data_IF_550204684049
#
_entry.id   IF_550204684049
#
_cell.length_a   1.000
_cell.length_b   1.000
_cell.length_c   1.000
_cell.angle_alpha   90.00
_cell.angle_beta   90.00
_cell.angle_gamma   90.00
#
_symmetry.space_group_name_H-M   'P 1'
#
loop_
_entity.id
_entity.type
_entity.pdbx_description
1 polymer ?
#
# COMPACT_ATOMS: atom_id res chain seq x y z
N UNK A 1 -10.82 -35.84 -8.18
CA UNK A 1 -11.60 -34.59 -8.77
C UNK A 1 -10.37 -33.95 -10.07
N UNK A 2 -11.06 -33.56 -10.96
CA UNK A 2 -9.92 -33.01 -11.77
C UNK A 2 -10.52 -31.55 -11.47
N UNK A 3 -8.95 -30.61 -11.68
CA UNK A 3 -9.11 -29.44 -11.94
C UNK A 3 -9.92 -28.59 -13.27
N UNK A 4 -10.58 -29.68 -13.84
CA UNK A 4 -11.62 -29.01 -15.07
C UNK A 4 -13.30 -28.94 -14.38
N UNK A 5 -13.30 -29.42 -13.27
CA UNK A 5 -14.87 -29.48 -12.37
C UNK A 5 -15.08 -28.01 -12.18
N UNK A 6 -14.15 -27.49 -11.81
CA UNK A 6 -14.51 -25.83 -11.08
C UNK A 6 -14.73 -25.08 -11.93
N UNK A 7 -15.77 -24.47 -11.47
CA UNK A 7 -15.99 -23.12 -12.27
C UNK A 7 -15.71 -22.06 -11.87
N UNK A 8 -15.52 -20.99 -12.58
CA UNK A 8 -14.84 -19.30 -12.74
C UNK A 8 -16.29 -18.68 -12.68
N UNK A 9 -16.83 -17.72 -12.08
CA UNK A 9 -17.66 -17.26 -12.28
C UNK A 9 -17.37 -15.59 -11.47
N UNK A 10 -18.29 -14.23 -11.81
CA UNK A 10 -18.34 -13.41 -11.30
C UNK A 10 -19.08 -13.58 -9.42
N UNK A 11 -18.83 -13.05 -8.32
CA UNK A 11 -19.46 -12.67 -7.34
C UNK A 11 -20.63 -11.94 -7.60
N UNK A 12 -21.80 -12.26 -6.70
CA UNK A 12 -23.06 -11.26 -6.54
C UNK A 12 -23.05 -11.49 -5.21
N UNK A 13 -23.75 -10.40 -4.33
CA UNK A 13 -24.38 -10.13 -3.35
C UNK A 13 -24.43 -11.19 -2.25
N UNK A 14 -25.11 -12.28 -3.26
CA UNK A 14 -26.28 -13.54 -2.87
C UNK A 14 -24.54 -14.68 -2.57
N UNK A 15 -23.35 -14.10 -2.83
CA UNK A 15 -22.13 -14.77 -2.46
C UNK A 15 -21.37 -14.30 -1.33
N UNK A 16 -22.17 -13.39 -0.45
CA UNK A 16 -21.41 -12.45 0.33
C UNK A 16 -21.33 -13.34 1.65
N UNK A 17 -21.83 -13.98 2.20
CA UNK A 17 -21.60 -14.96 3.29
C UNK A 17 -20.59 -16.26 2.74
N UNK A 18 -20.77 -17.21 1.86
CA UNK A 18 -19.38 -17.55 1.65
C UNK A 18 -18.40 -16.50 1.68
N UNK A 19 -18.47 -15.59 1.22
CA UNK A 19 -16.86 -14.71 1.13
C UNK A 19 -16.85 -14.66 2.17
N UNK A 20 -17.26 -14.13 3.10
CA UNK A 20 -16.48 -13.83 4.79
C UNK A 20 -16.29 -15.49 5.28
N UNK A 21 -16.91 -16.33 5.02
CA UNK A 21 -16.75 -17.53 5.74
C UNK A 21 -15.34 -18.04 5.17
N UNK A 22 -15.29 -17.74 3.77
CA UNK A 22 -14.06 -18.00 3.19
C UNK A 22 -12.94 -17.30 3.73
N UNK A 23 -12.98 -16.04 4.08
CA UNK A 23 -11.74 -15.34 4.42
C UNK A 23 -11.36 -15.01 5.44
N UNK A 24 -12.34 -15.75 6.37
CA UNK A 24 -12.19 -16.00 8.19
C UNK A 24 -11.32 -17.50 8.26
N UNK A 25 -11.40 -18.32 7.23
CA UNK A 25 -10.90 -19.31 7.33
C UNK A 25 -9.62 -19.54 6.57
N UNK A 26 -9.53 -18.67 5.84
CA UNK A 26 -8.00 -18.35 4.94
C UNK A 26 -7.02 -17.77 5.56
N UNK A 27 -7.60 -16.70 6.43
CA UNK A 27 -6.78 -15.62 6.84
C UNK A 27 -6.51 -15.75 8.74
N UNK A 28 -7.16 -17.09 8.66
CA UNK A 28 -7.38 -17.45 10.22
C UNK A 28 -8.12 -16.42 10.99
N UNK A 29 -8.63 -15.38 10.60
CA UNK A 29 -9.68 -14.90 11.79
C UNK A 29 -11.14 -15.10 11.97
N UNK A 30 -10.91 -14.93 13.78
CA UNK A 30 -12.39 -15.14 14.09
C UNK A 30 -13.47 -14.52 13.66
N UNK A 31 -14.32 -14.96 13.64
CA UNK A 31 -15.72 -14.99 13.39
C UNK A 31 -16.27 -13.08 12.86
N UNK A 32 -16.70 -12.67 11.82
CA UNK A 32 -16.94 -11.03 11.81
C UNK A 32 -18.22 -11.02 13.03
N UNK A 33 -18.19 -9.92 13.21
CA UNK A 33 -18.91 -9.11 14.12
C UNK A 33 -19.80 -8.99 13.57
N UNK A 34 -21.20 -8.75 14.26
CA UNK A 34 -22.38 -8.67 12.68
C UNK A 34 -22.45 -7.09 12.65
N UNK A 35 -21.74 -6.34 13.72
CA UNK A 35 -21.74 -4.80 13.56
C UNK A 35 -20.75 -4.42 12.22
N UNK A 36 -19.82 -5.47 11.61
CA UNK A 36 -19.08 -4.86 10.86
C UNK A 36 -19.45 -5.68 9.64
N UNK A 37 -20.21 -6.71 9.34
CA UNK A 37 -20.62 -7.10 7.74
C UNK A 37 -21.34 -6.07 7.08
N UNK A 38 -22.19 -5.00 7.64
CA UNK A 38 -22.71 -3.69 6.62
C UNK A 38 -21.06 -3.21 5.82
N UNK A 39 -20.37 -2.85 6.47
CA UNK A 39 -18.88 -2.31 6.47
C UNK A 39 -18.30 -3.11 5.02
N UNK A 40 -17.93 -4.38 5.67
CA UNK A 40 -17.22 -4.93 4.39
C UNK A 40 -18.25 -5.05 3.39
N UNK A 41 -19.73 -5.53 3.57
CA UNK A 41 -20.30 -5.31 2.50
C UNK A 41 -20.05 -4.48 1.34
N UNK A 42 -20.16 -3.19 2.16
CA UNK A 42 -19.64 -1.84 1.47
C UNK A 42 -18.03 -1.79 0.82
N UNK A 43 -17.36 -2.02 1.15
CA UNK A 43 -16.05 -2.46 0.76
C UNK A 43 -15.43 -3.59 -0.26
N UNK A 44 -16.26 -4.95 -0.36
CA UNK A 44 -16.23 -5.78 -1.26
C UNK A 44 -16.65 -5.28 -2.69
N UNK A 45 -18.22 -4.14 -2.39
CA UNK A 45 -18.48 -3.58 -3.54
C UNK A 45 -19.15 -4.88 -4.68
N UNK A 46 -19.96 -5.97 -4.38
CA UNK A 46 -20.09 -7.15 -4.88
C UNK A 46 -21.21 -6.64 -6.15
N UNK A 47 -21.53 -5.72 -6.01
CA UNK A 47 -23.01 -5.26 -7.13
C UNK A 47 -22.38 -4.55 -8.08
N UNK A 48 -20.92 -4.25 -8.03
CA UNK A 48 -20.29 -3.84 -9.14
C UNK A 48 -19.45 -4.95 -9.96
N UNK A 49 -19.86 -6.51 -9.91
CA UNK A 49 -19.26 -7.25 -10.93
C UNK A 49 -17.57 -7.36 -10.69
N UNK A 50 -16.96 -6.87 -9.65
CA UNK A 50 -15.16 -6.98 -9.32
C UNK A 50 -14.73 -8.30 -8.49
N UNK A 51 -16.02 -8.83 -8.11
CA UNK A 51 -15.27 -10.37 -7.35
C UNK A 51 -15.51 -11.39 -8.57
N UNK A 52 -14.39 -11.73 -8.01
CA UNK A 52 -14.22 -13.40 -9.00
C UNK A 52 -13.86 -14.72 -7.64
N UNK A 53 -15.20 -15.33 -8.58
CA UNK A 53 -15.14 -16.88 -7.38
C UNK A 53 -14.81 -17.82 -8.10
N UNK A 54 -14.18 -19.05 -7.65
CA UNK A 54 -14.20 -20.44 -8.41
C UNK A 54 -14.65 -21.20 -7.22
N UNK A 55 -15.68 -22.20 -8.17
CA UNK A 55 -16.85 -22.87 -7.28
C UNK A 55 -16.23 -24.02 -7.31
N UNK A 56 -16.42 -25.06 -6.36
CA UNK A 56 -16.95 -26.77 -6.44
C UNK A 56 -18.51 -26.63 -6.54
N UNK A 57 -18.97 -27.57 -7.69
CA UNK A 57 -20.63 -27.21 -7.25
C UNK A 57 -21.13 -25.74 -6.95
N UNK A 58 -21.26 -26.29 -5.59
CA UNK A 58 -22.05 -25.09 -5.24
C UNK A 58 -21.21 -24.01 -3.88
N UNK A 59 -20.56 -24.64 -3.45
CA UNK A 59 -18.97 -24.07 -2.73
C UNK A 59 -17.92 -23.15 -3.51
N UNK A 60 -18.08 -21.94 -2.45
CA UNK A 60 -17.16 -20.95 -2.87
C UNK A 60 -15.36 -21.78 -2.57
N UNK A 61 -14.55 -22.44 -3.29
CA UNK A 61 -13.41 -22.56 -3.27
C UNK A 61 -11.94 -21.90 -3.73
N UNK A 62 -12.31 -20.79 -3.74
CA UNK A 62 -11.54 -19.70 -3.79
C UNK A 62 -11.72 -18.15 -4.52
N UNK A 63 -11.39 -17.24 -4.25
CA UNK A 63 -12.06 -15.78 -4.53
C UNK A 63 -10.75 -14.74 -4.88
N UNK A 64 -11.14 -13.87 -4.85
CA UNK A 64 -10.49 -12.56 -5.31
C UNK A 64 -11.77 -11.09 -5.41
N UNK A 65 -11.16 -10.53 -5.10
CA UNK A 65 -12.29 -9.06 -4.92
C UNK A 65 -10.98 -8.28 -5.50
N UNK A 66 -11.67 -6.79 -6.47
CA UNK A 66 -11.07 -5.37 -6.89
C UNK A 66 -11.63 -4.51 -5.83
N UNK A 67 -11.22 -3.72 -5.53
CA UNK A 67 -12.00 -2.37 -5.27
C UNK A 67 -10.74 -1.09 -6.25
N UNK A 68 -11.54 -0.15 -6.56
CA UNK A 68 -10.77 0.53 -7.16
C UNK A 68 -10.44 2.04 -6.08
N UNK A 69 -9.34 2.31 -6.63
CA UNK A 69 -8.33 3.54 -5.97
C UNK A 69 -8.12 4.23 -6.98
N UNK A 70 -7.61 5.31 -6.88
CA UNK A 70 -6.64 6.46 -7.46
C UNK A 70 -5.51 6.66 -6.47
N UNK A 71 -4.33 6.24 -7.08
CA UNK A 71 -2.86 6.07 -6.48
C UNK A 71 -2.13 7.61 -7.09
N UNK A 72 -1.80 8.08 -6.12
CA UNK A 72 -0.40 9.13 -6.70
C UNK A 72 1.03 8.37 -6.92
N UNK A 73 1.35 9.16 -8.31
CA UNK A 73 2.44 8.29 -9.11
C UNK A 73 3.09 9.36 -9.15
N UNK A 74 4.14 9.84 -9.98
CA UNK A 74 5.63 10.74 -10.56
C UNK A 74 4.55 11.78 -10.96
N UNK A 75 3.83 12.90 -10.83
CA UNK A 75 3.67 13.86 -11.52
C UNK A 75 2.07 13.79 -11.69
N UNK A 76 1.66 13.33 -10.90
CA UNK A 76 -0.31 12.91 -11.02
C UNK A 76 -1.27 11.50 -10.12
N UNK A 77 -1.86 11.61 -10.49
CA UNK A 77 -2.77 9.88 -10.26
C UNK A 77 -3.39 9.78 -10.93
N UNK A 78 -3.42 8.01 -11.25
CA UNK A 78 -3.88 7.33 -11.55
C UNK A 78 -4.87 6.28 -11.13
N UNK A 79 -5.66 5.80 -11.86
CA UNK A 79 -6.40 4.74 -11.57
C UNK A 79 -5.93 3.56 -10.89
N UNK A 80 -6.45 2.67 -10.23
CA UNK A 80 -5.26 1.38 -9.11
C UNK A 80 -6.28 0.58 -9.02
N UNK A 81 -6.63 -0.94 -9.63
CA UNK A 81 -6.71 -1.51 -9.28
C UNK A 81 -6.52 -2.80 -8.02
N UNK A 82 -6.71 -2.11 -6.33
CA UNK A 82 -6.84 -3.02 -5.59
C UNK A 82 -7.29 -4.24 -5.38
N UNK A 83 -6.62 -5.08 -5.33
CA UNK A 83 -6.65 -6.28 -5.25
C UNK A 83 -6.79 -6.97 -3.89
N UNK A 84 -7.69 -7.40 -3.71
CA UNK A 84 -8.06 -7.85 -2.00
C UNK A 84 -8.13 -9.14 -1.92
N UNK A 85 -8.61 -9.83 -0.68
CA UNK A 85 -9.07 -11.18 -0.21
C UNK A 85 -8.77 -12.20 -1.46
N UNK A 86 -7.12 -12.26 -1.81
CA UNK A 86 -6.83 -13.26 -2.36
C UNK A 86 -7.25 -14.72 -1.71
N UNK A 87 -8.13 -15.56 -1.81
CA UNK A 87 -8.04 -16.92 -0.59
C UNK A 87 -8.23 -18.00 -1.55
N UNK A 88 -7.56 -19.22 -1.06
CA UNK A 88 -8.42 -20.43 -1.53
C UNK A 88 -8.46 -21.09 -0.16
N UNK A 89 -9.11 -22.16 -0.44
CA UNK A 89 -9.81 -22.76 0.87
C UNK A 89 -8.74 -23.80 0.87
N UNK A 90 -8.41 -24.17 2.33
CA UNK A 90 -7.10 -25.23 2.24
C UNK A 90 -7.24 -26.69 1.66
N UNK A 91 -8.19 -27.19 1.19
CA UNK A 91 -8.50 -28.14 0.62
C UNK A 91 -8.37 -28.21 -1.20
N UNK A 92 -8.59 -27.31 -1.48
CA UNK A 92 -8.20 -26.78 -2.49
C UNK A 92 -7.56 -26.33 -3.29
N UNK A 93 -5.86 -25.80 -2.35
CA UNK A 93 -4.79 -25.31 -2.34
C UNK A 93 -3.97 -26.53 -3.86
N UNK A 94 -2.94 -25.61 -4.27
CA UNK A 94 -2.16 -26.96 -5.25
C UNK A 94 -2.71 -26.93 -6.43
N UNK A 95 -4.75 -26.65 -6.96
CA UNK A 95 -4.90 -26.86 -7.87
C UNK A 95 -5.32 -25.79 -9.06
N UNK A 96 -4.38 -25.08 -8.98
CA UNK A 96 -4.58 -23.75 -9.93
C UNK A 96 -5.60 -22.66 -9.68
N UNK A 97 -6.01 -22.82 -8.84
CA UNK A 97 -7.48 -21.90 -8.15
C UNK A 97 -6.66 -20.32 -8.26
N UNK A 98 -5.98 -20.46 -7.27
CA UNK A 98 -5.46 -18.41 -7.15
C UNK A 98 -4.94 -18.09 -8.72
N UNK A 99 -4.37 -19.06 -9.54
CA UNK A 99 -3.69 -18.41 -10.69
C UNK A 99 -4.85 -18.34 -11.70
N UNK A 100 -6.13 -19.03 -11.39
CA UNK A 100 -6.97 -18.79 -12.45
C UNK A 100 -8.24 -17.59 -11.90
N UNK A 101 -8.07 -16.71 -10.58
CA UNK A 101 -8.59 -16.05 -10.34
C UNK A 101 -7.44 -14.96 -10.92
N UNK A 102 -6.37 -14.76 -10.04
CA UNK A 102 -5.66 -13.74 -10.69
C UNK A 102 -5.37 -13.56 -12.45
N UNK A 103 -4.82 -14.52 -12.87
CA UNK A 103 -5.38 -14.29 -14.57
C UNK A 103 -6.68 -13.60 -15.13
N UNK A 104 -7.98 -14.08 -14.64
CA UNK A 104 -8.80 -13.95 -14.97
C UNK A 104 -9.10 -12.19 -15.00
N UNK A 105 -8.86 -11.53 -13.63
CA UNK A 105 -8.97 -10.40 -13.09
C UNK A 105 -8.09 -9.53 -13.84
N UNK A 106 -6.60 -10.27 -14.05
CA UNK A 106 -5.70 -9.13 -14.60
C UNK A 106 -6.08 -9.25 -16.50
N UNK A 107 -6.62 -10.18 -16.70
CA UNK A 107 -7.69 -10.35 -17.90
C UNK A 107 -8.62 -9.11 -18.15
N UNK A 108 -9.62 -8.81 -17.50
CA UNK A 108 -10.64 -8.22 -17.37
C UNK A 108 -10.23 -6.26 -16.66
N UNK A 109 -9.01 -6.57 -16.26
CA UNK A 109 -8.48 -5.25 -16.16
C UNK A 109 -8.39 -4.59 -17.19
N UNK A 110 -7.63 -5.35 -17.99
CA UNK A 110 -6.93 -4.99 -19.81
C UNK A 110 -8.00 -4.98 -20.46
N UNK A 111 -8.87 -5.85 -20.87
CA UNK A 111 -10.05 -5.47 -21.52
C UNK A 111 -11.32 -4.47 -21.14
N UNK A 112 -11.06 -4.09 -20.00
CA UNK A 112 -11.92 -2.66 -19.29
C UNK A 112 -11.24 -1.61 -20.19
N UNK A 113 -10.23 -1.89 -19.56
CA UNK A 113 -9.01 -0.59 -19.69
C UNK A 113 -8.94 0.56 -19.19
N UNK A 114 -10.11 -0.35 -17.91
CA UNK A 114 -9.74 1.25 -16.73
C UNK A 114 -8.95 1.59 -15.80
N UNK A 115 -7.81 0.62 -15.44
CA UNK A 115 -7.11 0.93 -14.70
C UNK A 115 -6.15 0.44 -15.28
N UNK A 116 -5.01 0.97 -15.36
CA UNK A 116 -3.48 0.82 -16.24
C UNK A 116 -2.96 -0.19 -15.00
N UNK A 117 -2.97 0.27 -13.56
CA UNK A 117 -2.20 -0.52 -12.57
C UNK A 117 -3.46 -1.22 -12.04
N UNK A 118 -2.25 -2.24 -11.35
CA UNK A 118 -3.47 -2.94 -9.92
C UNK A 118 -1.85 -2.96 -8.89
N UNK A 119 -2.96 -3.40 -7.53
CA UNK A 119 -1.83 -3.29 -6.89
C UNK A 119 -2.41 -4.00 -5.34
N UNK A 120 -1.50 -4.71 -4.25
CA UNK A 120 -1.89 -5.27 -3.48
C UNK A 120 -0.86 -5.18 -2.63
N UNK A 121 -1.31 -5.42 -0.77
CA UNK A 121 -0.36 -6.02 -0.09
C UNK A 121 -0.28 -7.10 0.38
N UNK A 122 0.43 -7.88 0.68
CA UNK A 122 0.97 -9.81 0.59
C UNK A 122 0.93 -10.31 1.74
N UNK A 123 0.38 -11.07 1.90
CA UNK A 123 0.35 -12.01 3.32
C UNK A 123 1.49 -12.98 2.98
N UNK A 124 1.58 -13.60 2.18
CA UNK A 124 3.11 -13.85 1.50
C UNK A 124 3.66 -13.44 0.81
N UNK A 125 5.04 -12.75 0.95
CA UNK A 125 5.65 -12.07 -0.30
C UNK A 125 5.86 -13.00 -1.52
N UNK A 126 6.46 -14.06 -1.44
CA UNK A 126 6.72 -15.22 -2.28
C UNK A 126 5.65 -15.54 -3.57
N UNK A 127 4.22 -14.88 -3.28
CA UNK A 127 3.53 -15.84 -4.19
C UNK A 127 3.10 -14.68 -5.59
N UNK A 128 3.30 -13.33 -5.29
CA UNK A 128 2.99 -12.56 -6.59
C UNK A 128 3.86 -11.78 -7.14
N UNK A 129 4.80 -12.49 -7.30
CA UNK A 129 5.89 -12.47 -8.12
C UNK A 129 5.55 -13.14 -9.71
N UNK A 130 5.25 -14.12 -9.49
CA UNK A 130 5.38 -15.28 -10.47
C UNK A 130 4.10 -14.60 -11.16
N UNK A 131 3.36 -13.53 -10.79
CA UNK A 131 1.77 -13.36 -11.75
C UNK A 131 2.28 -11.44 -12.23
N UNK A 132 3.78 -11.16 -12.26
CA UNK A 132 4.31 -10.12 -12.73
C UNK A 132 4.53 -8.91 -11.24
N UNK A 133 3.90 -8.88 -10.48
CA UNK A 133 3.90 -8.12 -9.42
C UNK A 133 5.28 -7.59 -9.02
N UNK A 134 5.54 -6.50 -8.74
CA UNK A 134 7.08 -5.89 -8.22
C UNK A 134 6.23 -5.15 -6.73
N UNK A 135 7.68 -5.53 -5.91
CA UNK A 135 7.29 -4.75 -4.77
C UNK A 135 8.16 -2.79 -5.28
N UNK A 136 7.10 -2.20 -4.93
CA UNK A 136 6.90 -1.16 -6.07
C UNK A 136 7.19 0.32 -4.46
N UNK A 137 7.08 -0.13 -3.27
CA UNK A 137 7.25 0.76 -2.14
C UNK A 137 7.70 -0.49 -0.75
N UNK A 138 8.56 0.54 0.04
CA UNK A 138 8.80 -0.35 0.63
C UNK A 138 8.20 1.01 2.30
N UNK A 139 8.47 0.13 3.18
CA UNK A 139 7.60 0.83 4.36
C UNK A 139 8.74 0.87 6.17
N UNK A 140 8.94 1.60 6.70
CA UNK A 140 9.61 1.29 7.45
C UNK A 140 8.35 1.23 9.03
N UNK A 141 8.67 0.21 10.28
CA UNK A 141 8.39 0.04 11.25
C UNK A 141 9.12 0.52 12.19
N UNK A 142 9.05 1.32 13.80
CA UNK A 142 9.70 1.97 14.41
C UNK A 142 9.05 1.43 15.97
N UNK A 143 9.78 1.10 16.62
CA UNK A 143 9.93 0.78 18.04
C UNK A 143 10.80 1.47 19.05
N UNK A 144 10.29 2.84 19.42
CA UNK A 144 10.89 3.61 20.48
C UNK A 144 10.91 3.53 21.37
N UNK A 145 11.85 3.30 22.45
CA UNK A 145 11.94 2.97 24.10
C UNK A 145 11.47 4.84 24.64
N UNK A 146 10.44 4.66 25.34
CA UNK A 146 10.48 5.99 25.70
C UNK A 146 11.62 6.71 26.60
N UNK A 147 12.59 6.36 27.35
CA UNK A 147 13.80 6.18 28.01
C UNK A 147 14.74 6.88 26.96
N UNK A 148 14.32 6.42 25.59
CA UNK A 148 15.62 7.24 24.51
C UNK A 148 14.93 7.92 23.67
N UNK A 149 13.79 8.32 24.25
CA UNK A 149 12.96 9.46 23.08
C UNK A 149 12.98 10.71 22.61
N UNK A 150 13.80 11.20 23.13
CA UNK A 150 14.81 12.63 23.05
C UNK A 150 13.90 12.92 21.87
N UNK A 151 13.78 14.06 21.03
CA UNK A 151 13.02 14.58 20.07
C UNK A 151 14.24 16.20 19.69
N UNK A 152 14.84 16.18 19.09
CA UNK A 152 15.71 16.99 18.40
C UNK A 152 14.43 18.50 18.35
N UNK A 153 14.99 19.96 18.59
CA UNK A 153 13.76 21.01 18.54
C UNK A 153 13.45 21.28 17.35
N UNK A 154 12.19 21.45 16.95
CA UNK A 154 11.47 22.36 15.88
C UNK A 154 10.85 23.28 16.09
N UNK A 155 11.72 24.56 15.18
CA UNK A 155 10.27 25.51 15.04
C UNK A 155 9.16 25.51 14.80
N UNK A 156 8.29 26.24 15.48
CA UNK A 156 6.79 26.54 15.53
C UNK A 156 6.68 25.03 16.34
N UNK A 157 6.82 24.27 16.76
CA UNK A 157 6.40 23.23 17.70
C UNK A 157 5.39 23.76 18.55
N UNK A 158 6.23 24.80 19.48
CA UNK A 158 5.22 25.43 20.56
C UNK A 158 3.59 26.19 20.61
N UNK A 159 3.92 26.49 18.69
CA UNK A 159 2.50 27.40 18.63
C UNK A 159 1.22 26.24 18.37
N UNK A 160 1.35 24.83 18.43
CA UNK A 160 0.95 23.87 18.06
C UNK A 160 -0.06 23.07 19.53
N UNK A 161 -1.10 23.08 19.15
CA UNK A 161 -2.04 22.75 20.16
C UNK A 161 -2.16 20.88 19.96
N UNK A 162 -2.36 20.35 21.02
CA UNK A 162 -2.43 19.10 20.93
C UNK A 162 -3.87 19.04 21.40
N UNK A 163 -4.74 18.27 20.96
CA UNK A 163 -6.07 17.94 21.53
C UNK A 163 -6.76 16.47 21.39
N UNK A 164 -7.07 15.92 22.58
CA UNK A 164 -7.48 14.64 22.21
C UNK A 164 -9.27 14.87 21.97
N UNK A 165 -9.30 14.18 21.41
CA UNK A 165 -10.84 14.54 20.19
C UNK A 165 -11.51 12.82 20.24
N UNK A 166 -13.10 13.01 19.97
CA UNK A 166 -13.29 12.20 19.66
C UNK A 166 -13.47 11.08 18.05
N UNK A 167 -12.98 10.44 17.71
CA UNK A 167 -12.88 9.74 17.14
C UNK A 167 -13.57 9.50 15.87
N UNK A 168 -14.78 9.51 16.24
CA UNK A 168 -16.16 9.25 15.17
C UNK A 168 -16.32 10.32 14.36
N UNK A 169 -16.36 11.63 15.72
CA UNK A 169 -16.68 13.12 15.52
C UNK A 169 -15.51 13.80 14.36
N UNK A 170 -14.61 13.32 14.04
CA UNK A 170 -13.27 14.20 13.22
C UNK A 170 -13.30 13.04 12.57
N UNK A 171 -13.87 11.94 11.95
CA UNK A 171 -13.20 11.30 10.65
C UNK A 171 -13.25 12.04 9.48
N UNK A 172 -14.45 13.61 9.09
CA UNK A 172 -14.08 14.00 7.84
C UNK A 172 -12.75 15.16 7.95
N UNK A 173 -12.32 15.56 9.14
CA UNK A 173 -10.68 16.90 9.27
C UNK A 173 -9.79 15.73 8.86
N UNK A 174 -10.08 14.32 9.61
CA UNK A 174 -8.77 13.53 9.53
C UNK A 174 -8.70 12.83 7.56
N UNK A 175 -9.76 12.69 7.40
CA UNK A 175 -9.54 12.24 5.93
C UNK A 175 -9.17 13.49 4.77
N UNK A 176 -9.53 14.50 5.52
CA UNK A 176 -9.22 15.93 4.95
C UNK A 176 -7.74 16.04 4.96
N UNK A 177 -7.14 16.12 5.81
CA UNK A 177 -5.86 15.99 6.46
C UNK A 177 -5.01 15.10 5.52
N UNK A 178 -5.81 13.73 5.61
CA UNK A 178 -5.01 12.63 4.71
C UNK A 178 -4.80 12.94 3.21
N UNK A 179 -6.13 13.48 2.76
CA UNK A 179 -5.88 13.78 0.94
C UNK A 179 -5.29 15.39 0.80
N UNK A 180 -4.71 16.03 1.79
CA UNK A 180 -3.99 16.98 1.68
C UNK A 180 -1.75 16.04 1.28
N UNK A 181 -2.01 15.26 1.60
CA UNK A 181 -0.63 14.45 1.67
C UNK A 181 -0.96 13.91 0.23
N UNK A 182 -1.52 13.10 -0.54
CA UNK A 182 -1.88 12.12 -0.99
C UNK A 182 -0.77 12.37 -2.24
N UNK A 183 -0.96 13.87 -3.14
CA UNK A 183 -0.19 14.47 -4.17
C UNK A 183 1.53 14.66 -4.17
N UNK A 184 1.45 14.56 -2.64
CA UNK A 184 2.78 14.66 -2.49
C UNK A 184 3.97 13.68 -2.48
N UNK A 185 3.57 12.69 -2.60
CA UNK A 185 4.66 11.27 -2.39
C UNK A 185 3.78 10.14 -3.09
N UNK A 186 4.31 9.72 -4.24
CA UNK A 186 3.95 8.53 -5.01
C UNK A 186 4.09 7.06 -3.76
N UNK A 187 2.36 6.49 -4.34
CA UNK A 187 2.33 5.14 -3.84
C UNK A 187 1.05 5.49 -3.14
N UNK A 188 0.76 7.01 -2.22
CA UNK A 188 -0.17 6.98 -1.54
C UNK A 188 -1.75 7.44 -2.47
N UNK A 189 -2.58 6.40 -1.89
CA UNK A 189 -4.32 6.42 -2.37
C UNK A 189 -5.15 7.42 -1.30
N UNK A 190 -5.73 7.39 -2.61
CA UNK A 190 -7.29 8.90 -2.31
C UNK A 190 -7.72 7.62 -1.67
N UNK A 191 -8.48 8.15 -0.54
CA UNK A 191 -9.14 6.86 0.18
C UNK A 191 -10.38 7.36 -0.33
N UNK A 192 -11.27 6.15 -0.23
CA UNK A 192 -12.76 6.62 -0.97
C UNK A 192 -13.24 6.52 0.68
N UNK A 193 -14.87 7.16 0.82
CA UNK A 193 -15.35 7.58 2.05
C UNK A 193 -15.45 5.78 3.08
N UNK A 194 -15.83 4.85 2.35
CA UNK A 194 -15.85 3.39 3.22
C UNK A 194 -14.59 3.61 3.75
N UNK A 195 -13.47 3.56 3.12
CA UNK A 195 -12.37 3.69 3.82
C UNK A 195 -12.11 4.52 5.26
N UNK A 196 -12.08 5.71 5.04
CA UNK A 196 -12.65 6.57 6.29
C UNK A 196 -13.20 5.96 7.55
N UNK A 197 -14.01 5.59 7.35
CA UNK A 197 -14.93 4.61 8.25
C UNK A 197 -13.96 3.68 8.89
N UNK A 198 -14.15 2.76 8.02
CA UNK A 198 -12.77 1.30 8.30
C UNK A 198 -11.52 2.02 9.51
N UNK A 199 -11.29 3.27 9.02
CA UNK A 199 -10.00 3.36 9.60
C UNK A 199 -10.26 4.12 11.22
N UNK A 200 -11.84 4.84 11.00
CA UNK A 200 -12.49 5.21 12.44
C UNK A 200 -13.30 4.28 13.50
N UNK A 201 -13.08 3.19 12.72
CA UNK A 201 -14.16 1.78 13.51
C UNK A 201 -13.21 1.43 14.54
N UNK A 202 -13.95 1.05 15.83
CA UNK A 202 -13.16 0.65 16.83
C UNK A 202 -14.12 -0.71 17.68
N UNK A 203 -14.58 -1.42 17.00
CA UNK A 203 -15.16 -2.93 17.26
C UNK A 203 -13.93 -3.44 18.03
N UNK A 204 -14.84 -4.00 18.92
CA UNK A 204 -13.73 -4.91 20.48
C UNK A 204 -13.53 -5.57 19.78
N UNK A 205 -13.34 -6.65 18.69
CA UNK A 205 -12.76 -7.83 18.61
C UNK A 205 -11.39 -6.95 17.31
N UNK A 206 -11.08 -6.21 17.35
CA UNK A 206 -9.92 -5.52 16.94
C UNK A 206 -8.94 -4.70 17.74
N UNK A 207 -9.74 -4.57 18.89
CA UNK A 207 -8.70 -4.28 20.07
C UNK A 207 -7.66 -5.13 20.50
N UNK A 208 -7.76 -6.72 21.06
CA UNK A 208 -6.81 -7.42 20.70
C UNK A 208 -6.33 -7.19 22.36
N UNK A 209 -6.93 -7.29 23.47
CA UNK A 209 -6.13 -6.35 24.84
C UNK A 209 -5.91 -5.01 24.58
N UNK A 210 -5.91 -4.42 23.89
CA UNK A 210 -5.89 -2.61 23.52
C UNK A 210 -6.89 -2.26 23.85
N UNK A 211 -6.65 -0.82 24.45
CA UNK A 211 -7.40 0.82 24.17
C UNK A 211 -8.21 0.54 23.47
N UNK A 212 -9.71 1.44 23.60
CA UNK A 212 -10.26 1.81 22.60
C UNK A 212 -9.37 2.77 21.29
N UNK A 213 -9.81 2.91 20.30
CA UNK A 213 -8.78 3.98 19.26
C UNK A 213 -9.32 4.92 19.60
N UNK A 214 -7.88 6.02 19.76
CA UNK A 214 -7.76 7.34 20.23
C UNK A 214 -7.52 8.07 19.18
N UNK A 215 -8.12 9.29 19.19
CA UNK A 215 -7.03 10.46 18.27
C UNK A 215 -7.41 11.51 18.96
N UNK A 216 -6.11 12.33 18.79
CA UNK A 216 -5.75 13.39 18.76
C UNK A 216 -5.47 14.06 17.40
N UNK A 217 -5.44 15.56 17.44
CA UNK A 217 -5.80 16.83 16.64
C UNK A 217 -4.07 17.56 16.78
N UNK A 218 -3.31 17.73 15.59
CA UNK A 218 -2.49 19.25 15.92
C UNK A 218 -3.17 20.39 15.50
N UNK A 219 -3.32 20.97 16.46
CA UNK A 219 -3.95 22.56 15.76
C UNK A 219 -2.91 23.77 16.47
N UNK A 220 -2.83 24.81 14.86
CA UNK A 220 -2.56 25.96 14.86
C UNK A 220 -3.48 26.90 14.82
N UNK A 221 -3.80 28.18 15.37
CA UNK A 221 -4.43 29.19 15.07
C UNK A 221 -5.94 28.26 14.43
N UNK A 222 -6.23 27.94 15.25
CA UNK A 222 -7.91 27.55 15.24
C UNK A 222 -7.81 25.89 14.26
N UNK A 223 -7.24 25.98 12.59
CA UNK A 223 -7.24 24.74 12.01
C UNK A 223 -6.32 23.26 12.68
N UNK A 224 -7.19 22.72 12.10
CA UNK A 224 -6.32 21.06 12.26
C UNK A 224 -5.16 21.05 10.92
N UNK A 225 -4.08 21.17 11.63
CA UNK A 225 -2.77 20.33 10.55
C UNK A 225 -1.74 19.34 11.17
N UNK A 226 -2.52 18.07 11.39
CA UNK A 226 -2.20 17.33 11.47
C UNK A 226 -3.21 16.29 12.55
N UNK A 227 -2.81 15.07 12.63
CA UNK A 227 -3.52 13.89 13.55
C UNK A 227 -2.75 12.44 13.87
N UNK A 228 -3.22 12.53 14.76
CA UNK A 228 -2.73 10.73 15.05
C UNK A 228 -3.56 9.77 15.27
N UNK A 229 -3.35 8.42 15.23
CA UNK A 229 -4.56 7.68 16.05
C UNK A 229 -3.84 6.78 16.67
N UNK A 230 -4.05 6.37 17.45
CA UNK A 230 -3.33 5.28 18.55
C UNK A 230 -4.23 4.35 19.35
N UNK A 231 -3.79 3.04 19.89
CA UNK A 231 -4.05 2.48 20.92
C UNK A 231 -2.70 2.25 21.87
N UNK A 232 -3.51 2.22 23.10
CA UNK A 232 -2.05 1.51 23.84
C UNK A 232 -2.47 0.60 24.54
N UNK A 233 -1.58 -0.52 25.04
CA UNK A 233 -1.48 -1.65 25.58
C UNK A 233 -1.02 -1.54 26.99
N UNK A 234 -1.57 -1.95 27.99
CA UNK A 234 -1.67 -2.46 29.20
C UNK A 234 -1.14 -3.15 29.82
N UNK A 235 0.22 -3.59 29.57
CA UNK A 235 1.14 -5.10 29.78
C UNK A 235 2.31 -4.44 30.88
N UNK A 236 2.28 -5.48 31.95
CA UNK A 236 3.72 -5.23 33.07
C UNK A 236 4.62 -6.04 32.54
N UNK A 237 6.21 -5.78 32.70
CA UNK A 237 7.53 -6.77 32.95
C UNK A 237 8.04 -6.48 33.77
N UNK A 238 8.80 -7.25 34.12
CA UNK A 238 9.91 -7.09 35.36
C UNK A 238 9.98 -5.43 35.73
N UNK A 239 10.42 -5.29 34.62
CA UNK A 239 11.26 -4.12 34.72
C UNK A 239 9.85 -2.97 34.66
N UNK A 240 8.74 -2.66 35.01
CA UNK A 240 7.74 -1.95 35.05
C UNK A 240 6.53 -1.88 33.89
N UNK A 241 5.99 -0.96 33.29
CA UNK A 241 5.25 -0.77 32.34
C UNK A 241 5.85 -1.83 30.81
N UNK A 242 5.51 -2.47 30.15
CA UNK A 242 6.16 -2.90 29.26
C UNK A 242 5.11 -2.69 27.97
N UNK A 243 3.86 -2.40 27.86
CA UNK A 243 3.24 -2.03 26.67
C UNK A 243 3.22 -0.89 26.47
N UNK A 244 2.50 -0.87 25.13
CA UNK A 244 3.56 0.47 23.88
C UNK A 244 2.23 0.88 23.62
N UNK A 245 2.21 2.51 23.01
CA UNK A 245 1.61 2.72 22.29
C UNK A 245 1.49 2.66 20.74
N UNK A 246 0.92 1.72 20.31
CA UNK A 246 0.73 1.49 18.92
C UNK A 246 0.05 2.49 18.09
N UNK A 247 0.35 3.31 17.08
CA UNK A 247 0.29 4.13 16.40
C UNK A 247 -0.04 3.30 15.18
N UNK A 248 -1.44 4.13 15.21
CA UNK A 248 -2.07 3.25 13.60
C UNK A 248 -2.00 4.60 12.49
N UNK A 249 -2.21 5.42 12.82
CA UNK A 249 -2.00 6.75 11.58
C UNK A 249 -1.16 7.72 12.07
N UNK A 250 -0.25 9.08 11.19
CA UNK A 250 0.22 9.96 11.67
C UNK A 250 0.18 10.53 11.06
N UNK A 251 -0.03 11.66 10.22
CA UNK A 251 -0.13 12.80 9.21
C UNK A 251 -0.18 13.80 9.78
N UNK A 252 0.80 14.96 8.96
CA UNK A 252 1.10 16.15 9.26
C UNK A 252 0.96 16.97 8.12
N UNK A 253 0.46 18.48 7.78
CA UNK A 253 0.61 19.21 7.02
C UNK A 253 2.16 19.54 7.07
N UNK A 254 2.85 19.63 8.06
CA UNK A 254 4.02 20.25 8.17
C UNK A 254 4.69 19.23 9.18
N UNK A 255 6.36 20.05 9.12
CA UNK A 255 7.32 19.55 10.19
C UNK A 255 6.64 19.60 11.91
N UNK A 256 6.57 20.94 12.05
CA UNK A 256 5.87 21.32 13.51
C UNK A 256 4.96 20.86 14.09
N UNK A 257 3.59 20.30 13.36
CA UNK A 257 2.67 19.55 12.88
C UNK A 257 2.99 17.91 13.68
N UNK A 258 4.10 17.62 12.94
CA UNK A 258 4.52 16.46 13.20
C UNK A 258 5.54 16.20 14.31
N UNK A 259 6.23 17.06 14.67
CA UNK A 259 6.72 16.83 15.73
C UNK A 259 6.17 17.25 17.20
N UNK A 260 5.11 17.95 16.76
CA UNK A 260 4.04 17.62 18.11
C UNK A 260 3.37 16.85 18.53
N UNK A 261 2.71 16.03 17.03
CA UNK A 261 2.07 14.73 17.68
C UNK A 261 3.38 13.70 17.93
N UNK A 262 4.31 13.48 17.14
CA UNK A 262 5.53 12.86 18.02
C UNK A 262 5.92 12.65 19.71
N UNK A 263 6.11 13.91 19.74
CA UNK A 263 5.98 14.43 21.03
C UNK A 263 5.40 14.27 21.84
N UNK A 264 3.74 14.24 21.66
CA UNK A 264 2.68 13.72 22.21
C UNK A 264 2.82 12.36 22.82
N UNK A 265 2.50 11.55 21.66
CA UNK A 265 3.00 9.97 21.85
C UNK A 265 4.03 9.97 21.98
N UNK A 266 5.16 10.19 22.55
CA UNK A 266 6.12 9.56 23.23
C UNK A 266 5.60 10.00 24.73
N UNK A 267 5.37 11.52 24.86
CA UNK A 267 4.82 11.66 26.33
C UNK A 267 3.74 10.61 27.34
N UNK A 268 3.27 9.87 26.22
CA UNK A 268 1.98 8.74 26.63
C UNK A 268 2.64 8.45 27.96
N UNK A 269 2.30 8.55 29.30
CA UNK A 269 2.61 7.11 30.68
C UNK A 269 2.29 6.48 31.05
N UNK A 270 2.76 5.77 31.57
CA UNK A 270 2.67 3.96 31.93
C UNK A 270 2.82 3.20 30.46
N UNK A 271 3.78 3.96 29.65
CA UNK A 271 4.08 2.72 28.73
C UNK A 271 5.33 3.05 28.34
N UNK A 272 5.91 2.05 27.98
CA UNK A 272 7.27 1.43 27.19
C UNK A 272 7.93 2.56 26.22
N UNK A 273 7.05 3.01 25.14
CA UNK A 273 7.44 3.49 24.19
C UNK A 273 6.54 3.61 23.45
N UNK A 274 6.56 4.04 22.13
CA UNK A 274 5.68 3.59 20.65
C UNK A 274 6.29 2.95 19.74
N UNK A 275 4.83 2.26 18.97
CA UNK A 275 5.58 1.62 17.82
C UNK A 275 4.52 1.98 16.57
N UNK A 276 4.85 2.32 15.86
CA UNK A 276 4.60 3.11 14.64
C UNK A 276 5.20 2.25 13.59
N UNK A 277 3.87 1.11 12.84
CA UNK A 277 3.93 0.47 11.36
C UNK A 277 4.04 1.25 10.05
N UNK A 278 4.44 1.10 9.11
CA UNK A 278 4.14 1.66 7.60
C UNK A 278 4.17 2.69 7.70
N UNK A 279 5.33 3.23 8.56
CA UNK A 279 5.87 5.02 8.02
C UNK A 279 6.68 4.75 6.57
N UNK A 280 6.95 5.81 5.86
CA UNK A 280 7.74 6.23 4.57
C UNK A 280 9.30 5.79 5.47
N UNK A 281 10.07 5.35 4.47
CA UNK A 281 11.52 5.36 4.52
C UNK A 281 12.32 6.24 5.07
N UNK A 282 11.94 7.23 4.57
CA UNK A 282 12.58 8.80 5.00
C UNK A 282 11.92 9.35 6.09
N UNK A 283 10.73 8.94 6.43
CA UNK A 283 9.88 9.42 7.61
C UNK A 283 10.35 10.36 8.57
N UNK A 284 10.32 11.57 8.83
CA UNK A 284 10.98 12.73 9.26
C UNK A 284 11.27 12.38 10.72
N UNK A 285 11.05 11.26 11.96
CA UNK A 285 10.72 10.58 12.83
C UNK A 285 12.27 10.32 13.35
N UNK A 286 13.18 9.48 12.13
CA UNK A 286 14.76 8.97 11.90
C UNK A 286 15.32 10.16 12.60
N UNK A 287 15.23 11.71 11.52
CA UNK A 287 16.13 12.82 11.84
C UNK A 287 15.47 13.64 13.05
N UNK A 288 14.19 13.31 13.54
CA UNK A 288 13.61 14.43 15.09
C UNK A 288 14.50 13.53 16.15
N UNK A 289 14.78 12.47 16.26
CA UNK A 289 15.27 11.38 17.45
C UNK A 289 16.53 11.66 17.25
N UNK A 290 16.49 12.43 18.49
CA UNK A 290 18.29 12.92 19.18
C UNK A 290 19.07 11.77 19.10
N UNK A 291 18.68 10.24 19.49
CA UNK A 291 19.37 9.26 19.35
C UNK A 291 18.41 8.73 18.07
N UNK A 292 19.56 8.32 16.70
CA UNK A 292 18.62 7.71 15.64
C UNK A 292 18.89 5.74 16.07
N UNK A 293 19.66 5.50 17.02
CA UNK A 293 19.51 4.43 17.35
C UNK A 293 18.44 3.54 17.85
N UNK A 294 17.76 4.76 18.68
CA UNK A 294 16.32 4.41 19.39
C UNK A 294 15.31 4.19 18.99
N UNK A 295 15.09 4.81 17.53
CA UNK A 295 14.65 4.59 16.50
C UNK A 295 14.12 2.86 15.92
N UNK A 296 14.60 1.90 16.49
CA UNK A 296 15.01 0.54 16.51
C UNK A 296 14.12 0.10 14.84
N UNK A 297 14.71 0.89 14.16
CA UNK A 297 13.97 1.21 12.51
C UNK A 297 14.12 -0.60 11.94
N UNK A 298 12.64 -1.05 11.17
CA UNK A 298 12.81 -2.51 10.63
C UNK A 298 11.93 -1.87 9.27
N UNK A 299 12.80 -2.41 7.92
CA UNK A 299 12.05 -2.64 6.76
C UNK A 299 11.16 -3.15 6.54
N UNK A 300 9.81 -3.03 5.69
CA UNK A 300 9.23 -4.23 5.24
C UNK A 300 8.73 -3.92 3.91
N UNK A 301 8.39 -4.50 3.33
CA UNK A 301 7.96 -4.59 1.79
C UNK A 301 6.46 -3.69 2.27
N UNK A 302 6.04 -3.07 0.85
CA UNK A 302 4.53 -2.21 1.35
C UNK A 302 3.66 -2.43 0.01
N UNK A 303 3.56 -1.57 -0.76
CA UNK A 303 2.84 -1.81 -2.04
C UNK A 303 3.42 -3.02 -3.04
N UNK A 304 2.73 -3.94 -3.58
CA UNK A 304 3.19 -4.73 -4.90
C UNK A 304 2.77 -4.42 -5.98
N UNK A 305 2.70 -3.61 -6.85
CA UNK A 305 2.53 -3.30 -7.78
C UNK A 305 2.28 -3.91 -9.48
N UNK A 306 1.63 -3.86 -10.01
CA UNK A 306 1.80 -4.90 -11.21
C UNK A 306 1.13 -3.77 -12.42
N UNK A 307 1.87 -3.37 -13.39
CA UNK A 307 1.75 -2.94 -14.08
C UNK A 307 0.55 -3.46 -15.28
N UNK A 308 -1.05 -3.24 -15.63
CA UNK A 308 -1.59 -4.25 -16.49
C UNK A 308 -1.67 -3.84 -17.44
N UNK A 309 -1.29 -2.46 -18.05
CA UNK A 309 -0.88 -2.03 -19.54
C UNK A 309 0.29 -1.15 -19.58
N UNK A 310 1.26 -1.76 -19.46
CA UNK A 310 2.83 -1.00 -19.69
C UNK A 310 2.92 0.39 -20.25
N UNK A 311 2.15 0.44 -21.71
CA UNK A 311 2.09 1.87 -22.25
C UNK A 311 1.45 2.61 -21.15
N UNK A 312 0.61 2.20 -21.20
CA UNK A 312 -0.19 3.55 -20.44
C UNK A 312 0.33 3.43 -19.00
N UNK A 313 0.79 2.77 -18.41
CA UNK A 313 1.04 2.55 -17.07
C UNK A 313 2.10 3.69 -17.18
N UNK A 314 3.29 3.37 -18.42
CA UNK A 314 4.50 4.56 -18.05
C UNK A 314 4.26 5.90 -18.91
N UNK A 315 3.14 6.34 -19.84
CA UNK A 315 2.81 7.33 -20.16
C UNK A 315 1.90 8.10 -18.98
N UNK A 316 1.78 7.37 -18.03
CA UNK A 316 0.93 7.92 -17.29
C UNK A 316 1.72 8.71 -16.03
N UNK A 317 3.40 9.14 -15.72
CA UNK A 317 3.82 9.27 -15.11
C UNK A 317 4.47 10.34 -15.25
N UNK A 318 5.11 11.11 -14.64
CA UNK A 318 6.26 12.18 -15.41
C UNK A 318 7.84 10.94 -15.09
N UNK A 319 8.72 12.20 -15.32
CA UNK A 319 9.98 11.84 -15.15
C UNK A 319 11.18 13.01 -14.78
N UNK A 320 11.70 12.76 -13.99
CA UNK A 320 12.66 13.43 -12.68
C UNK A 320 13.40 14.23 -14.23
N UNK A 321 14.43 13.73 -15.10
CA UNK A 321 15.23 14.39 -15.72
C UNK A 321 14.59 13.31 -17.33
N UNK A 322 14.71 14.25 -18.80
CA UNK A 322 14.17 13.39 -19.92
C UNK A 322 14.68 12.09 -19.95
N UNK A 323 14.30 11.25 -20.58
CA UNK A 323 14.24 9.91 -21.15
C UNK A 323 13.93 9.85 -21.94
N UNK A 324 14.52 9.13 -22.96
CA UNK A 324 14.79 7.74 -23.96
C UNK A 324 14.91 6.83 -24.48
N UNK A 325 14.11 5.60 -24.07
CA UNK A 325 15.27 5.00 -24.28
C UNK A 325 13.91 3.32 -24.53
N UNK A 326 14.39 2.13 -25.28
CA UNK A 326 14.10 1.34 -25.49
C UNK A 326 13.79 0.13 -24.42
N UNK A 327 12.85 -0.29 -23.95
CA UNK A 327 12.48 -1.19 -22.76
C UNK A 327 11.83 -2.70 -23.87
N UNK A 328 13.03 -3.66 -23.59
CA UNK A 328 12.31 -4.91 -23.74
C UNK A 328 11.83 -5.99 -23.08
N UNK A 329 10.63 -6.02 -22.57
CA UNK A 329 9.84 -6.09 -21.31
C UNK A 329 9.37 -7.60 -21.67
N UNK A 330 9.77 -8.56 -21.15
CA UNK A 330 8.95 -9.72 -20.52
C UNK A 330 7.54 -9.92 -19.86
N UNK A 331 6.50 -10.76 -20.18
CA UNK A 331 5.47 -11.36 -19.44
C UNK A 331 4.56 -12.02 -19.77
N UNK A 332 5.16 -13.57 -18.45
CA UNK A 332 4.29 -14.56 -18.97
C UNK A 332 3.01 -14.21 -18.62
N UNK A 333 2.42 -13.66 -18.04
CA UNK A 333 0.89 -13.76 -17.75
C UNK A 333 0.16 -12.99 -18.18
N UNK A 334 0.71 -11.87 -18.78
CA UNK A 334 -0.40 -10.55 -19.81
C UNK A 334 0.62 -10.52 -20.87
N UNK A 335 0.55 -11.21 -22.27
CA UNK A 335 1.09 -11.32 -23.67
C UNK A 335 1.41 -9.97 -23.99
N UNK A 336 0.08 -9.11 -23.89
CA UNK A 336 -0.17 -7.79 -24.50
C UNK A 336 1.03 -7.35 -24.26
N UNK A 337 1.86 -7.18 -22.61
CA UNK A 337 2.59 -6.34 -21.99
C UNK A 337 4.56 -6.50 -22.76
N UNK A 338 4.31 -7.99 -23.41
CA UNK A 338 5.40 -8.15 -24.09
C UNK A 338 6.13 -8.04 -25.18
N UNK A 339 7.13 -7.26 -25.06
CA UNK A 339 7.73 -6.62 -26.43
C UNK A 339 8.49 -5.25 -25.96
N UNK A 340 8.74 -4.66 -26.67
CA UNK A 340 9.52 -3.66 -27.30
C UNK A 340 8.65 -2.06 -27.27
N UNK A 341 9.00 -1.82 -26.23
CA UNK A 341 8.21 0.05 -25.95
C UNK A 341 9.35 1.05 -25.81
N UNK A 342 8.96 1.94 -26.44
CA UNK A 342 9.56 3.23 -26.63
C UNK A 342 9.09 4.50 -25.90
N UNK A 343 9.71 4.34 -24.28
CA UNK A 343 9.32 5.68 -23.74
C UNK A 343 10.11 6.49 -23.69
N UNK A 344 9.52 7.53 -24.03
CA UNK A 344 9.75 8.78 -23.84
C UNK A 344 9.07 10.12 -22.90
N UNK A 345 10.19 10.44 -22.36
CA UNK A 345 9.29 11.81 -21.30
C UNK A 345 10.14 12.62 -20.41
N UNK A 346 9.75 13.46 -19.57
CA UNK A 346 10.33 14.07 -18.90
C UNK A 346 9.86 14.68 -17.17
N UNK A 347 9.34 15.71 -17.19
CA UNK A 347 8.98 16.52 -15.95
C UNK A 347 7.61 16.69 -16.45
N UNK A 348 7.06 17.26 -17.72
CA UNK A 348 5.95 17.48 -18.27
C UNK A 348 5.41 16.44 -18.72
N UNK A 349 5.17 15.22 -18.70
CA UNK A 349 4.89 13.98 -19.37
C UNK A 349 5.45 13.25 -19.86
N UNK A 350 4.92 11.92 -20.84
CA UNK A 350 5.92 11.30 -21.35
C UNK A 350 4.77 10.41 -22.38
N UNK A 351 5.44 9.27 -22.79
CA UNK A 351 4.63 8.79 -24.32
C UNK A 351 5.03 7.10 -24.25
N UNK A 352 4.29 6.38 -24.44
CA UNK A 352 5.24 4.87 -24.37
C UNK A 352 4.78 4.00 -25.31
N UNK A 353 5.30 3.89 -26.65
CA UNK A 353 4.61 3.18 -27.73
C UNK A 353 5.27 1.83 -27.82
N UNK A 354 5.02 0.94 -28.74
CA UNK A 354 5.40 -0.25 -28.96
C UNK A 354 6.14 0.18 -30.38
N UNK A 355 7.92 -0.51 -30.04
CA UNK A 355 8.99 -0.07 -31.16
C UNK A 355 9.14 -1.15 -31.66
N UNK A 356 9.76 -1.44 -32.66
CA UNK A 356 10.33 -2.78 -34.01
C UNK A 356 12.04 -2.09 -33.10
N UNK A 357 12.69 -0.97 -32.80
CA UNK A 357 13.93 -0.76 -32.92
C UNK A 357 14.61 -1.33 -31.61
N UNK A 358 16.05 -1.14 -31.91
CA UNK A 358 16.70 -2.30 -31.13
C UNK A 358 16.74 -1.89 -29.10
N UNK A 359 16.46 -3.20 -28.54
CA UNK A 359 16.66 -2.56 -26.82
C UNK A 359 17.52 -2.36 -26.42
N UNK A 360 17.46 -1.59 -25.48
CA UNK A 360 18.60 -0.60 -24.53
C UNK A 360 18.47 -1.46 -23.26
N UNK A 361 17.74 -1.58 -23.12
CA UNK A 361 17.36 -2.67 -21.51
C UNK A 361 16.43 -3.89 -21.55
N UNK A 362 16.66 -4.83 -21.39
CA UNK A 362 15.46 -5.95 -21.22
C UNK A 362 15.34 -6.42 -19.13
N UNK A 363 13.95 -6.18 -19.31
CA UNK A 363 13.83 -7.04 -17.61
C UNK A 363 12.35 -7.82 -17.70
N UNK A 364 12.12 -8.34 -16.99
CA UNK A 364 10.35 -8.38 -16.64
C UNK A 364 9.68 -7.43 -16.08
N UNK A 365 8.66 -7.92 -16.77
CA UNK A 365 7.21 -6.80 -16.05
C UNK A 365 7.35 -6.83 -14.48
N UNK A 366 7.63 -7.67 -13.64
CA UNK A 366 7.88 -7.54 -12.34
C UNK A 366 8.51 -6.33 -11.56
N UNK A 367 10.37 -6.29 -12.57
CA UNK A 367 11.11 -5.35 -12.11
C UNK A 367 10.88 -3.89 -12.58
N UNK A 368 10.25 -3.69 -13.85
CA UNK A 368 9.24 -2.41 -14.52
C UNK A 368 8.38 -2.10 -13.02
N UNK A 369 7.98 -2.64 -12.63
CA UNK A 369 6.54 -2.73 -11.59
C UNK A 369 7.14 -2.30 -10.35
N UNK A 370 8.67 -2.91 -10.22
CA UNK A 370 9.34 -2.49 -8.51
C UNK A 370 10.07 -1.15 -9.15
N UNK A 371 10.77 -0.57 -10.15
CA UNK A 371 11.37 0.57 -10.07
C UNK A 371 9.94 1.71 -10.95
N UNK A 372 8.54 1.56 -10.51
CA UNK A 372 7.55 2.03 -11.48
C UNK A 372 7.18 3.15 -10.35
N UNK A 373 7.46 3.61 -9.38
CA UNK A 373 6.74 4.43 -8.24
C UNK A 373 8.71 5.28 -7.27
N UNK A 374 9.56 4.87 -8.15
CA UNK A 374 10.98 5.15 -7.81
C UNK A 374 11.49 4.36 -6.36
N UNK A 375 10.69 3.16 -5.66
CA UNK A 375 11.15 2.41 -4.50
C UNK A 375 12.32 1.54 -4.57
N UNK A 376 12.64 0.69 -5.83
CA UNK A 376 13.76 0.14 -6.57
C UNK A 376 14.20 0.95 -7.58
N UNK A 377 15.96 1.00 -7.77
CA UNK A 377 16.40 1.96 -8.36
C UNK A 377 16.51 0.58 -9.43
N UNK A 378 16.79 1.24 -10.96
CA UNK A 378 16.93 0.31 -12.10
C UNK A 378 18.12 -0.48 -11.83
N UNK A 379 19.35 0.50 -11.29
CA UNK A 379 20.65 0.42 -11.25
C UNK A 379 20.74 -0.79 -10.11
N UNK A 380 19.78 -0.62 -8.84
CA UNK A 380 19.69 -2.15 -8.20
C UNK A 380 19.29 -2.92 -8.76
N UNK A 381 18.28 -2.76 -9.10
CA UNK A 381 17.57 -4.23 -9.89
C UNK A 381 18.94 -4.71 -10.96
N UNK A 382 19.69 -4.00 -11.88
CA UNK A 382 20.73 -4.34 -12.59
C UNK A 382 21.62 -5.13 -11.69
N UNK A 383 22.57 -4.50 -10.90
CA UNK A 383 22.92 -5.01 -9.80
C UNK A 383 22.81 -6.31 -9.27
N UNK A 384 21.46 -6.73 -9.19
CA UNK A 384 20.89 -7.39 -8.48
C UNK A 384 20.74 -9.01 -9.95
N UNK A 385 21.45 -8.82 -11.13
CA UNK A 385 20.60 -9.28 -12.29
C UNK A 385 19.81 -9.37 -12.92
N UNK A 386 18.56 -8.68 -12.12
CA UNK A 386 17.06 -9.01 -12.89
C UNK A 386 17.22 -7.42 -13.78
N UNK A 387 17.78 -6.93 -14.26
CA UNK A 387 17.61 -6.31 -15.49
C UNK A 387 18.81 -6.12 -16.54
N UNK A 388 19.02 -6.40 -17.49
CA UNK A 388 20.05 -6.53 -18.19
C UNK A 388 20.15 -4.91 -19.24
N UNK A 389 21.82 -4.96 -19.51
CA UNK A 389 22.17 -3.48 -20.21
C UNK A 389 22.46 -3.65 -21.29
N UNK A 390 21.59 -3.16 -22.35
CA UNK A 390 21.59 -3.66 -24.00
C UNK A 390 22.56 -2.31 -24.44
N UNK A 391 22.58 -1.28 -24.29
CA UNK A 391 23.58 -1.03 -24.43
C UNK A 391 23.89 0.20 -22.92
N UNK A 392 25.25 0.49 -23.35
CA UNK A 392 26.11 1.23 -22.36
C UNK A 392 25.43 1.98 -21.84
N UNK A 393 25.38 2.66 -20.27
CA UNK A 393 25.13 3.48 -19.50
C UNK A 393 23.41 3.78 -19.62
N UNK A 394 22.52 2.64 -20.27
CA UNK A 394 20.96 3.22 -20.50
C UNK A 394 20.34 2.94 -18.88
N UNK A 395 20.81 1.78 -18.47
CA UNK A 395 20.64 1.55 -17.05
C UNK A 395 20.46 2.92 -15.86
N UNK A 396 21.65 3.59 -15.91
CA UNK A 396 21.93 4.48 -15.20
C UNK A 396 21.21 5.90 -15.44
N UNK A 397 20.92 5.78 -16.91
CA UNK A 397 20.08 7.04 -17.40
C UNK A 397 18.76 7.24 -17.03
N UNK A 398 18.31 5.46 -17.73
CA UNK A 398 17.12 5.13 -16.78
C UNK A 398 16.59 5.10 -15.39
N UNK A 399 17.67 4.57 -14.68
CA UNK A 399 17.33 4.47 -13.23
C UNK A 399 17.09 5.68 -12.37
N UNK A 400 18.09 7.07 -13.03
CA UNK A 400 17.96 9.00 -12.83
C UNK A 400 16.03 9.04 -13.19
N UNK A 401 16.11 8.63 -14.66
CA UNK A 401 14.68 9.01 -14.96
C UNK A 401 13.63 8.94 -14.01
N UNK A 402 13.74 7.70 -13.59
CA UNK A 402 12.71 6.63 -12.62
C UNK A 402 12.43 7.65 -11.22
N UNK A 403 13.49 7.67 -10.72
CA UNK A 403 13.64 8.11 -9.17
C UNK A 403 12.81 9.75 -8.87
N UNK A 404 12.55 9.63 -7.59
CA UNK A 404 11.77 9.83 -6.93
C UNK A 404 12.29 10.83 -5.35
N UNK A 405 12.02 12.43 -4.91
CA UNK A 405 12.79 12.94 -4.10
C UNK A 405 12.51 12.26 -3.24
N UNK A 406 11.28 12.01 -2.86
CA UNK A 406 10.71 11.47 -1.36
C UNK A 406 10.46 10.20 -1.80
N UNK A 407 10.70 8.86 -0.68
CA UNK A 407 10.95 7.45 -1.27
C UNK A 407 9.05 7.20 -1.60
N UNK A 408 8.79 6.02 -2.29
CA UNK A 408 7.04 5.85 -2.08
C UNK A 408 7.29 5.47 -0.91
N UNK A 409 5.39 5.43 -1.04
CA UNK A 409 4.84 5.31 0.16
C UNK A 409 3.60 4.56 0.35
N UNK A 410 2.94 3.55 0.56
CA UNK A 410 1.77 3.05 1.11
C UNK A 410 1.31 3.09 2.17
N UNK A 411 0.34 4.30 2.73
CA UNK A 411 0.34 4.44 3.82
C UNK A 411 -1.03 3.82 4.51
N UNK A 412 -1.96 3.02 4.07
CA UNK A 412 -2.56 1.68 4.21
C UNK A 412 -2.26 0.29 3.60
N UNK A 413 -2.78 -0.76 4.58
CA UNK A 413 -2.88 -2.08 3.36
C UNK A 413 -4.32 -1.95 2.56
N UNK A 414 -4.09 -2.76 1.31
CA UNK A 414 -5.05 -3.00 0.38
C UNK A 414 -4.69 -4.81 0.29
#
# INVERSE_FOLDING_TARGET
MNADDLQLRTLTSRDFDQLIELDEMVFHDPPTSPELLPLYADLQDLGHGRGTGVFDGAELAGVGTISGFEMSVPGGILPLAGVLLIGVKPTHRRRGVMSRVIRHQLRTLHEQGLEPLAGLTASESVIYGRFGYGVATYGASFTVPRHRAALRPVAGTGDVRIRLVSTADTVQVCEAIHARQVGKRAGMLVRPEVWGRVYAADPDQWREGRSVLRTVLAERDGQAVGFARYRTRNDSGPDGNAGYTEVQQLHADDTAGYAALAGYLLSIDLTAGIKLARQPLDSPLVHLLADFRSAGMRVIEGLYLRLVDVDRALAGRTYTVPVNVVLEVSDGVCPWNAGRWRLAGDEKGATCTWTEDAAELALDVRELASAYLGGATLLALAGAGQVTELRPGAVADASRAFATDLAPWLQFGI
#
